data_IF_213660549363
#
_entry.id   IF_213660549363
#
_cell.length_a   1.000
_cell.length_b   1.000
_cell.length_c   1.000
_cell.angle_alpha   90.00
_cell.angle_beta   90.00
_cell.angle_gamma   90.00
#
_symmetry.space_group_name_H-M   'P 1'
#
loop_
_entity.id
_entity.type
_entity.pdbx_description
1 polymer ?
#
# COMPACT_ATOMS: atom_id res chain seq x y z
N UNK A 1 -20.86 -8.11 -14.67
CA UNK A 1 -20.29 -9.35 -13.39
C UNK A 1 -20.15 -8.45 -11.91
N UNK A 2 -19.63 -7.72 -11.54
CA UNK A 2 -19.20 -7.36 -10.36
C UNK A 2 -20.84 -6.91 -9.45
N UNK A 3 -21.51 -6.45 -10.21
CA UNK A 3 -22.57 -6.08 -9.45
C UNK A 3 -23.45 -7.38 -9.31
N UNK A 4 -23.34 -8.88 -10.17
CA UNK A 4 -24.07 -9.96 -9.37
C UNK A 4 -23.15 -10.49 -8.52
N UNK A 5 -21.65 -10.41 -7.90
CA UNK A 5 -21.25 -10.79 -6.83
C UNK A 5 -21.73 -9.64 -6.00
N UNK A 6 -21.49 -8.40 -6.16
CA UNK A 6 -22.45 -7.40 -4.83
C UNK A 6 -23.97 -7.51 -4.63
N UNK A 7 -24.74 -8.12 -5.33
CA UNK A 7 -25.91 -8.53 -5.08
C UNK A 7 -26.02 -9.68 -4.56
N UNK A 8 -25.16 -10.94 -4.86
CA UNK A 8 -25.05 -12.27 -4.55
C UNK A 8 -23.98 -12.63 -3.82
N UNK A 9 -22.90 -12.25 -2.82
CA UNK A 9 -21.47 -12.31 -2.94
C UNK A 9 -21.25 -13.75 -2.33
N UNK A 10 -22.21 -14.30 -1.69
CA UNK A 10 -22.48 -16.14 -0.91
C UNK A 10 -21.94 -17.30 -1.93
N UNK A 11 -23.14 -16.45 -2.87
CA UNK A 11 -23.91 -17.59 -4.06
C UNK A 11 -23.20 -18.15 -4.81
N UNK A 12 -21.79 -17.50 -5.37
CA UNK A 12 -21.51 -17.61 -6.42
C UNK A 12 -19.57 -17.55 -6.93
N UNK A 13 -19.28 -17.73 -5.70
CA UNK A 13 -18.02 -17.48 -5.11
C UNK A 13 -16.76 -18.14 -6.42
N UNK A 14 -17.05 -19.20 -6.25
CA UNK A 14 -16.28 -20.06 -6.74
C UNK A 14 -16.25 -19.59 -8.25
N UNK A 15 -17.23 -19.78 -8.97
CA UNK A 15 -17.36 -19.28 -10.53
C UNK A 15 -17.19 -17.59 -10.71
N UNK A 16 -17.23 -16.75 -9.66
CA UNK A 16 -16.20 -15.67 -10.33
C UNK A 16 -14.58 -15.55 -9.90
N UNK A 17 -14.32 -16.60 -8.92
CA UNK A 17 -12.71 -16.77 -8.98
C UNK A 17 -12.47 -17.70 -10.07
N UNK A 18 -12.95 -18.25 -10.73
CA UNK A 18 -12.64 -18.70 -12.23
C UNK A 18 -12.88 -17.87 -12.86
N UNK A 19 -13.86 -16.92 -13.15
CA UNK A 19 -13.85 -15.84 -14.14
C UNK A 19 -12.51 -14.84 -13.76
N UNK A 20 -11.81 -14.57 -12.82
CA UNK A 20 -10.99 -13.42 -12.49
C UNK A 20 -9.98 -13.20 -13.86
N UNK A 21 -9.24 -14.53 -14.12
CA UNK A 21 -8.29 -14.75 -15.31
C UNK A 21 -8.90 -14.14 -16.59
N UNK A 22 -9.91 -13.79 -16.87
CA UNK A 22 -10.62 -13.89 -18.16
C UNK A 22 -10.60 -12.00 -17.69
N UNK A 23 -11.01 -11.69 -17.16
CA UNK A 23 -10.72 -10.12 -16.75
C UNK A 23 -9.74 -9.28 -16.74
N UNK A 24 -8.58 -10.11 -16.93
CA UNK A 24 -7.15 -9.56 -16.95
C UNK A 24 -6.47 -9.89 -18.78
N UNK A 25 -7.66 -9.91 -19.60
CA UNK A 25 -7.03 -10.28 -20.75
C UNK A 25 -6.85 -8.64 -21.19
N UNK A 26 -7.73 -8.04 -21.33
CA UNK A 26 -7.39 -6.43 -22.05
C UNK A 26 -6.56 -5.53 -20.45
N UNK A 27 -5.46 -5.47 -20.86
CA UNK A 27 -4.11 -4.69 -19.96
C UNK A 27 -4.89 -3.27 -19.57
N UNK A 28 -5.54 -3.03 -20.61
CA UNK A 28 -6.37 -1.47 -20.54
C UNK A 28 -7.46 -1.08 -19.13
N UNK A 29 -7.87 -2.69 -18.80
CA UNK A 29 -8.88 -2.60 -17.97
C UNK A 29 -8.97 -2.71 -16.60
N UNK A 30 -7.47 -3.22 -16.40
CA UNK A 30 -6.75 -3.86 -15.31
C UNK A 30 -6.72 -2.99 -13.76
N UNK A 31 -6.51 -1.78 -14.20
CA UNK A 31 -6.53 -0.70 -13.11
C UNK A 31 -8.58 -0.18 -12.72
N UNK A 32 -9.31 -0.35 -13.48
CA UNK A 32 -10.38 -0.57 -13.74
C UNK A 32 -11.22 -1.86 -13.00
N UNK A 33 -10.62 -2.47 -12.95
CA UNK A 33 -11.31 -3.69 -12.31
C UNK A 33 -10.70 -4.28 -11.37
N UNK A 34 -9.45 -3.52 -10.91
CA UNK A 34 -8.96 -3.05 -9.81
C UNK A 34 -10.21 -2.46 -8.88
N UNK A 35 -10.31 -1.19 -9.22
CA UNK A 35 -11.04 0.07 -8.62
C UNK A 35 -12.63 -0.71 -8.29
N UNK A 36 -13.37 -1.59 -9.27
CA UNK A 36 -14.53 -2.10 -9.01
C UNK A 36 -14.38 -3.30 -7.95
N UNK A 37 -13.46 -3.89 -7.88
CA UNK A 37 -13.17 -4.69 -6.87
C UNK A 37 -13.02 -4.33 -5.61
N UNK A 38 -12.27 -3.34 -5.91
CA UNK A 38 -11.80 -2.57 -4.08
C UNK A 38 -13.43 -2.29 -3.59
N UNK A 39 -14.06 -1.54 -4.36
CA UNK A 39 -15.04 -0.79 -4.24
C UNK A 39 -16.69 -2.05 -3.81
N UNK A 40 -16.71 -2.93 -4.19
CA UNK A 40 -17.62 -4.04 -4.51
C UNK A 40 -18.21 -3.63 -2.96
N UNK A 41 -17.77 -3.80 -1.58
CA UNK A 41 -18.17 -3.04 -0.54
C UNK A 41 -19.59 -2.15 -0.66
N UNK A 42 -18.61 -0.57 -1.06
CA UNK A 42 -19.45 0.51 -1.44
C UNK A 42 -20.31 -0.13 -2.30
N UNK A 43 -20.21 -0.83 -3.73
CA UNK A 43 -21.17 -1.37 -4.45
C UNK A 43 -22.44 -1.76 -4.25
N UNK A 44 -22.24 -3.01 -3.14
CA UNK A 44 -23.39 -3.76 -2.24
C UNK A 44 -23.56 -2.37 -1.26
N UNK A 45 -23.49 -1.34 -0.34
CA UNK A 45 -24.20 -0.56 -0.04
C UNK A 45 -25.26 0.38 -0.83
N UNK A 46 -24.68 0.47 -2.26
CA UNK A 46 -25.62 1.38 -3.17
C UNK A 46 -26.35 0.60 -3.47
N UNK A 47 -26.45 -0.71 -3.97
CA UNK A 47 -27.97 -1.42 -4.22
C UNK A 47 -28.48 -1.81 -3.25
N UNK A 48 -28.30 -1.72 -1.75
CA UNK A 48 -28.94 -1.73 -0.59
C UNK A 48 -29.49 0.09 -1.34
N UNK A 49 -29.39 0.54 -1.24
CA UNK A 49 -29.79 1.99 -1.35
C UNK A 49 -30.88 1.99 -2.43
N UNK A 50 -30.36 1.64 -3.43
CA UNK A 50 -31.06 1.42 -4.64
C UNK A 50 -31.89 1.18 -5.06
N UNK A 51 -32.46 -0.19 -3.88
CA UNK A 51 -33.62 -1.22 -3.29
C UNK A 51 -34.14 -0.81 -2.59
N UNK A 52 -34.43 0.48 -2.15
CA UNK A 52 -35.48 0.91 -0.74
C UNK A 52 -37.11 1.21 -1.52
N UNK A 53 -37.14 1.89 -3.15
CA UNK A 53 -38.12 2.09 -3.25
C UNK A 53 -39.06 0.78 -3.02
N UNK A 54 -38.58 -0.77 -3.67
CA UNK A 54 -39.28 -1.92 -4.03
C UNK A 54 -39.71 -2.15 -2.36
N UNK A 55 -38.48 -2.22 -1.67
CA UNK A 55 -38.38 -2.31 -0.38
C UNK A 55 -39.81 -1.77 0.60
N UNK A 56 -40.16 -0.22 0.14
CA UNK A 56 -41.07 0.46 1.31
C UNK A 56 -42.71 0.32 0.05
N UNK A 57 -42.71 -0.49 -0.75
CA UNK A 57 -43.98 -0.99 -1.88
C UNK A 57 -44.25 -2.12 -1.57
N UNK A 58 -42.90 -2.63 -0.75
CA UNK A 58 -43.26 -4.56 -0.24
C UNK A 58 -44.16 -4.16 1.49
N UNK A 59 -44.09 -2.97 1.69
CA UNK A 59 -44.55 -2.68 2.85
C UNK A 59 -43.21 -3.02 4.83
N UNK A 60 -42.00 -2.91 3.75
CA UNK A 60 -40.89 -3.11 4.89
C UNK A 60 -40.71 -1.57 5.10
N UNK A 61 -40.69 -1.29 6.76
CA UNK A 61 -39.69 0.29 7.15
C UNK A 61 -38.39 -0.05 7.07
N UNK A 62 -38.05 1.10 6.29
CA UNK A 62 -36.35 1.14 5.78
C UNK A 62 -36.13 2.30 6.32
N UNK A 63 -36.81 2.98 7.29
CA UNK A 63 -36.29 4.48 7.18
C UNK A 63 -34.76 4.94 7.15
N UNK A 64 -33.82 4.26 7.44
CA UNK A 64 -32.09 4.80 6.96
C UNK A 64 -31.81 4.60 5.38
N UNK A 65 -32.65 3.67 5.11
CA UNK A 65 -32.08 3.59 3.45
C UNK A 65 -32.66 4.84 2.49
N UNK A 66 -34.05 5.20 3.36
CA UNK A 66 -35.03 6.58 2.49
C UNK A 66 -34.13 7.61 2.98
N UNK A 67 -33.40 7.95 3.98
CA UNK A 67 -32.48 8.80 4.69
C UNK A 67 -31.68 8.90 3.22
N UNK A 68 -30.72 7.95 3.34
CA UNK A 68 -29.74 7.95 2.72
C UNK A 68 -30.04 8.03 0.97
N UNK A 69 -31.19 7.60 0.60
CA UNK A 69 -31.79 7.73 -1.01
C UNK A 69 -31.96 8.99 -1.04
N UNK A 70 -32.70 9.69 -0.14
CA UNK A 70 -32.76 11.48 -0.19
C UNK A 70 -31.78 12.36 -0.52
N UNK A 71 -30.42 11.66 0.63
CA UNK A 71 -30.00 12.55 0.55
C UNK A 71 -29.10 12.62 -0.68
N UNK A 72 -28.29 11.34 -1.32
CA UNK A 72 -28.16 11.09 -2.67
C UNK A 72 -28.57 11.65 -3.48
N UNK A 73 -30.32 11.75 -3.42
CA UNK A 73 -31.13 12.30 -4.46
C UNK A 73 -30.91 13.90 -4.40
N UNK A 74 -30.63 14.45 -3.28
CA UNK A 74 -30.55 15.95 -2.92
C UNK A 74 -28.85 16.61 -2.82
N UNK A 75 -28.22 15.63 -3.46
CA UNK A 75 -26.91 16.27 -3.64
C UNK A 75 -26.18 15.99 -5.15
N UNK A 76 -25.82 16.56 -6.31
CA UNK A 76 -25.27 16.22 -7.78
C UNK A 76 -24.02 15.91 -7.41
N UNK A 77 -22.99 15.56 -6.26
CA UNK A 77 -21.86 15.10 -6.62
C UNK A 77 -21.94 13.50 -6.39
N UNK A 78 -23.08 13.45 -5.32
CA UNK A 78 -23.52 12.14 -4.29
C UNK A 78 -24.35 11.22 -5.67
N UNK A 79 -24.94 12.31 -6.45
CA UNK A 79 -25.56 11.54 -7.90
C UNK A 79 -25.17 11.30 -8.48
N UNK A 80 -23.17 11.64 -8.89
CA UNK A 80 -22.79 11.28 -10.15
C UNK A 80 -22.17 10.14 -9.45
N UNK A 81 -21.58 9.91 -8.12
CA UNK A 81 -20.96 8.41 -7.91
C UNK A 81 -22.48 7.46 -8.02
N UNK A 82 -23.16 7.65 -7.29
CA UNK A 82 -23.86 6.55 -7.16
C UNK A 82 -24.04 6.39 -8.80
N UNK A 83 -24.23 7.10 -9.76
CA UNK A 83 -25.05 6.76 -11.20
C UNK A 83 -23.17 5.39 -11.59
N UNK A 84 -22.37 6.33 -11.28
CA UNK A 84 -21.00 5.71 -11.64
C UNK A 84 -21.02 4.08 -10.62
N UNK A 85 -21.78 3.98 -9.90
CA UNK A 85 -21.66 2.55 -9.09
C UNK A 85 -22.67 1.78 -10.02
N UNK A 86 -23.42 2.49 -10.14
CA UNK A 86 -24.75 2.05 -11.05
C UNK A 86 -24.30 2.06 -13.04
N UNK A 87 -23.56 1.79 -13.17
CA UNK A 87 -23.41 1.84 -14.71
C UNK A 87 -23.36 0.26 -14.72
N UNK A 88 -23.56 0.31 -16.29
CA UNK A 88 -23.93 -0.97 -16.65
C UNK A 88 -22.51 -1.35 -17.55
N UNK A 89 -21.77 -1.02 -17.75
CA UNK A 89 -20.05 -0.80 -18.39
C UNK A 89 -19.25 -0.02 -17.75
N UNK A 90 -18.00 -0.85 -17.88
CA UNK A 90 -17.10 -0.33 -17.17
C UNK A 90 -16.52 0.26 -18.21
N UNK A 91 -15.27 1.66 -18.39
CA UNK A 91 -14.07 2.64 -19.09
C UNK A 91 -13.22 3.20 -18.28
N UNK A 92 -12.49 2.61 -18.84
CA UNK A 92 -11.11 2.94 -17.95
C UNK A 92 -11.30 4.77 -18.31
N UNK A 93 -10.54 4.93 -17.09
CA UNK A 93 -10.32 6.29 -16.52
C UNK A 93 -10.93 6.98 -15.88
N UNK A 94 -12.59 6.04 -15.78
CA UNK A 94 -13.81 6.96 -15.16
C UNK A 94 -13.53 7.17 -13.84
N UNK A 95 -12.75 5.67 -13.40
CA UNK A 95 -13.00 5.64 -11.65
C UNK A 95 -12.23 7.22 -11.03
N UNK A 96 -11.08 7.37 -12.08
CA UNK A 96 -9.86 8.11 -11.35
C UNK A 96 -10.37 9.55 -11.63
N UNK A 97 -11.51 10.17 -12.34
CA UNK A 97 -12.37 11.48 -12.26
C UNK A 97 -12.58 11.57 -10.63
N UNK A 98 -13.54 10.61 -10.31
CA UNK A 98 -14.68 10.39 -9.20
C UNK A 98 -13.93 10.05 -7.96
N UNK A 99 -12.37 9.36 -7.67
CA UNK A 99 -12.30 9.09 -6.23
C UNK A 99 -12.11 9.83 -5.54
N UNK A 100 -12.32 11.17 -5.97
CA UNK A 100 -12.27 12.57 -4.75
C UNK A 100 -13.27 12.67 -4.49
N UNK A 101 -14.61 12.11 -4.84
CA UNK A 101 -16.07 12.35 -4.34
C UNK A 101 -16.14 10.80 -3.56
N UNK A 102 -15.62 10.14 -3.20
CA UNK A 102 -15.56 9.13 -2.73
C UNK A 102 -16.21 9.41 -1.00
N UNK A 103 -14.79 10.34 -0.34
CA UNK A 103 -15.09 10.50 1.24
C UNK A 103 -16.82 11.61 1.30
N UNK A 104 -16.71 11.74 -0.10
CA UNK A 104 -18.57 12.53 0.97
C UNK A 104 -19.64 11.25 0.51
N UNK A 105 -19.63 10.36 -0.30
CA UNK A 105 -19.88 9.24 -0.45
C UNK A 105 -20.25 8.23 0.58
N UNK A 106 -19.05 7.73 1.16
CA UNK A 106 -18.97 6.84 2.38
C UNK A 106 -19.43 7.10 3.22
N UNK A 107 -19.46 8.62 3.71
CA UNK A 107 -20.33 9.10 4.91
C UNK A 107 -21.68 9.10 4.78
N UNK A 108 -22.48 9.48 3.42
CA UNK A 108 -24.01 9.14 3.29
C UNK A 108 -24.07 7.77 3.40
N UNK A 109 -23.40 7.01 2.87
CA UNK A 109 -23.58 5.40 3.40
C UNK A 109 -23.51 4.55 4.21
N UNK A 110 -22.96 5.17 5.60
CA UNK A 110 -22.27 5.03 6.81
C UNK A 110 -23.49 4.30 7.22
N UNK A 111 -24.80 4.51 7.53
CA UNK A 111 -25.76 4.36 8.01
C UNK A 111 -26.11 2.85 7.48
N UNK A 112 -25.53 2.49 6.56
CA UNK A 112 -26.09 1.13 5.48
C UNK A 112 -25.15 0.01 5.13
N UNK A 113 -23.73 0.71 6.03
CA UNK A 113 -22.19 -0.72 6.15
C UNK A 113 -22.43 -1.44 6.71
N UNK A 114 -23.43 -1.51 7.44
CA UNK A 114 -23.82 -2.64 8.71
C UNK A 114 -25.09 -3.61 8.19
N UNK A 115 -25.13 -3.64 6.90
CA UNK A 115 -26.03 -4.31 6.46
C UNK A 115 -25.41 -6.11 5.76
N UNK A 116 -26.22 -6.63 6.46
CA UNK A 116 -25.25 -8.21 6.33
C UNK A 116 -25.17 -8.50 4.70
N UNK A 117 -25.54 -7.64 3.78
CA UNK A 117 -25.28 -7.77 2.38
C UNK A 117 -23.94 -7.17 1.79
N UNK A 118 -23.23 -6.17 2.79
CA UNK A 118 -22.18 -5.29 2.64
C UNK A 118 -21.04 -5.88 3.66
N UNK A 119 -21.23 -6.65 4.50
CA UNK A 119 -20.51 -7.04 5.46
C UNK A 119 -19.87 -8.66 5.02
N UNK A 120 -20.76 -9.23 4.59
CA UNK A 120 -20.68 -10.27 3.48
C UNK A 120 -19.78 -10.13 1.95
N UNK A 121 -20.02 -8.96 1.27
CA UNK A 121 -19.32 -8.61 0.54
C UNK A 121 -18.07 -8.27 0.73
N UNK A 122 -17.90 -7.53 1.71
CA UNK A 122 -16.30 -7.28 2.68
C UNK A 122 -15.72 -8.50 2.61
N UNK A 123 -15.86 -9.53 3.08
CA UNK A 123 -15.40 -10.83 2.90
C UNK A 123 -15.04 -11.38 1.69
N UNK A 124 -15.83 -11.57 0.83
CA UNK A 124 -15.87 -11.96 -0.68
C UNK A 124 -14.64 -10.74 -1.57
N UNK A 125 -14.88 -9.75 -1.51
CA UNK A 125 -14.22 -8.73 -2.08
C UNK A 125 -11.90 -8.74 -1.82
N UNK A 126 -12.01 -9.25 -0.83
CA UNK A 126 -10.27 -9.98 -0.41
C UNK A 126 -9.61 -10.93 -1.42
N UNK A 127 -11.05 -11.67 -1.29
CA UNK A 127 -10.63 -13.14 -2.03
C UNK A 127 -10.74 -13.00 -3.62
N UNK A 128 -11.60 -12.60 -4.09
CA UNK A 128 -11.79 -11.56 -5.75
C UNK A 128 -10.49 -11.25 -6.12
N UNK A 129 -10.10 -10.13 -5.51
CA UNK A 129 -8.75 -9.42 -5.33
C UNK A 129 -7.53 -10.19 -5.32
N UNK A 130 -7.09 -11.10 -4.68
CA UNK A 130 -6.45 -12.01 -4.51
C UNK A 130 -6.20 -12.71 -5.49
N UNK A 131 -7.00 -13.46 -6.02
CA UNK A 131 -7.28 -14.06 -7.35
C UNK A 131 -6.94 -13.07 -9.01
N UNK A 132 -7.45 -11.83 -8.34
CA UNK A 132 -7.01 -10.46 -10.01
C UNK A 132 -5.54 -10.15 -9.62
N UNK A 133 -4.81 -10.48 -8.79
CA UNK A 133 -3.30 -10.19 -8.35
C UNK A 133 -2.67 -11.01 -8.79
N UNK A 134 -3.12 -12.48 -8.55
CA UNK A 134 -2.09 -13.61 -8.82
C UNK A 134 -2.29 -13.30 -10.35
N UNK A 135 -3.50 -13.10 -11.25
CA UNK A 135 -3.58 -13.46 -12.50
C UNK A 135 -2.48 -12.32 -13.44
N UNK A 136 -2.56 -11.38 -12.69
CA UNK A 136 -1.44 -10.29 -13.24
C UNK A 136 -0.34 -9.83 -12.52
N UNK A 137 -0.04 -10.63 -11.90
CA UNK A 137 1.61 -10.40 -10.82
C UNK A 137 2.76 -10.91 -12.28
N UNK A 138 2.80 -11.86 -13.09
CA UNK A 138 3.71 -11.83 -14.36
C UNK A 138 3.69 -10.64 -15.00
N UNK A 139 2.61 -10.22 -15.54
CA UNK A 139 2.30 -8.94 -16.38
C UNK A 139 2.62 -7.54 -16.02
N UNK A 140 3.75 -7.34 -16.44
CA UNK A 140 4.63 -6.05 -16.32
C UNK A 140 3.79 -5.00 -16.64
N UNK A 141 3.01 -4.93 -17.82
CA UNK A 141 2.24 -3.70 -18.46
C UNK A 141 1.74 -3.47 -17.39
N UNK A 142 0.32 -4.46 -16.97
CA UNK A 142 -0.40 -4.38 -16.21
C UNK A 142 0.04 -4.08 -14.78
N UNK A 143 1.28 -4.28 -14.25
CA UNK A 143 1.80 -3.38 -12.62
C UNK A 143 2.02 -2.59 -12.57
N UNK A 144 2.50 -1.75 -14.45
CA UNK A 144 2.86 -0.73 -14.17
C UNK A 144 1.15 0.86 -13.82
N UNK A 145 0.54 0.07 -14.62
CA UNK A 145 -0.81 0.71 -14.59
C UNK A 145 -1.25 0.56 -12.74
N UNK A 146 -1.30 -0.51 -12.33
CA UNK A 146 -1.58 -0.70 -11.40
C UNK A 146 -0.85 -0.54 -9.87
N UNK A 147 0.54 0.06 -10.24
CA UNK A 147 0.87 0.62 -9.08
C UNK A 147 0.53 1.99 -8.76
N UNK A 148 -0.27 2.88 -9.62
CA UNK A 148 -0.21 4.40 -9.17
C UNK A 148 -2.01 3.96 -8.35
N UNK A 149 -3.02 3.36 -9.26
CA UNK A 149 -4.07 2.56 -9.06
C UNK A 149 -4.10 2.12 -7.96
N UNK A 150 -3.51 1.17 -7.41
CA UNK A 150 -3.40 0.89 -5.82
C UNK A 150 -3.05 1.99 -4.95
N UNK A 151 -1.98 2.94 -4.93
CA UNK A 151 -1.61 4.05 -4.20
C UNK A 151 -2.88 4.81 -3.93
N UNK A 152 -3.16 5.24 -5.04
CA UNK A 152 -4.59 6.17 -5.28
C UNK A 152 -5.56 5.85 -4.65
N UNK A 153 -5.92 4.51 -4.23
CA UNK A 153 -7.14 3.74 -3.67
C UNK A 153 -7.10 3.13 -2.39
N UNK A 154 -5.91 3.18 -2.13
CA UNK A 154 -5.49 2.97 -0.44
C UNK A 154 -6.41 4.49 0.73
N UNK A 155 -6.35 5.19 0.73
CA UNK A 155 -7.04 5.69 1.55
C UNK A 155 -8.72 6.25 1.23
N UNK A 156 -8.86 5.84 0.39
CA UNK A 156 -10.18 5.98 0.09
C UNK A 156 -11.08 4.40 0.06
N UNK A 157 -10.39 3.04 0.94
CA UNK A 157 -11.23 1.87 1.10
C UNK A 157 -12.41 2.03 1.63
N UNK A 158 -13.14 1.63 1.53
CA UNK A 158 -14.51 1.31 2.10
C UNK A 158 -13.78 1.08 4.52
N UNK A 159 -14.82 1.92 4.71
CA UNK A 159 -13.88 2.27 6.13
C UNK A 159 -14.72 0.64 7.01
N UNK A 160 -14.43 -0.15 6.70
CA UNK A 160 -14.51 -1.25 7.29
C UNK A 160 -13.50 -1.81 7.78
N UNK A 161 -12.90 -1.84 9.05
CA UNK A 161 -11.55 -2.34 9.68
C UNK A 161 -11.06 -3.36 8.87
N UNK A 162 -11.81 -4.75 9.06
CA UNK A 162 -11.55 -6.16 8.79
C UNK A 162 -11.28 -6.49 7.84
N UNK A 163 -11.60 -5.64 6.64
CA UNK A 163 -11.88 -5.38 5.00
C UNK A 163 -10.38 -4.82 4.48
N UNK A 164 -10.10 -3.37 5.62
CA UNK A 164 -9.20 -2.18 5.11
C UNK A 164 -7.83 -3.39 5.61
N UNK A 165 -8.07 -4.14 6.58
CA UNK A 165 -6.40 -4.98 7.20
C UNK A 165 -6.70 -6.12 5.90
N UNK A 166 -7.29 -7.07 5.41
CA UNK A 166 -7.39 -8.16 4.70
C UNK A 166 -6.43 -7.07 3.03
N UNK A 167 -7.14 -5.99 2.71
CA UNK A 167 -6.96 -5.96 1.25
C UNK A 167 -5.15 -5.23 1.40
N UNK A 168 -5.22 -4.52 2.86
CA UNK A 168 -3.35 -4.28 3.34
C UNK A 168 -2.02 -5.05 3.38
N UNK A 169 -2.62 -6.55 3.75
CA UNK A 169 -1.73 -7.34 3.90
C UNK A 169 -1.87 -8.47 2.59
N UNK A 170 -3.04 -7.87 1.96
CA UNK A 170 -2.73 -8.79 0.08
C UNK A 170 -1.80 -8.33 -0.44
N UNK A 171 -2.38 -6.89 -0.25
CA UNK A 171 -1.58 -5.94 -1.31
C UNK A 171 0.01 -5.93 -0.72
N UNK A 172 0.47 -5.68 0.51
CA UNK A 172 2.05 -6.04 0.73
C UNK A 172 2.63 -7.52 0.13
N UNK A 173 1.65 -8.06 0.40
CA UNK A 173 2.09 -9.93 -0.27
C UNK A 173 2.85 -9.32 -1.66
N UNK A 174 1.56 -8.60 -2.92
CA UNK A 174 1.43 -8.67 -3.81
C UNK A 174 3.03 -7.73 -4.20
N UNK A 175 3.07 -6.77 -3.64
CA UNK A 175 3.83 -5.47 -4.15
C UNK A 175 5.35 -6.55 -3.45
N UNK A 176 5.21 -7.25 -2.36
CA UNK A 176 6.91 -8.21 -2.20
C UNK A 176 7.25 -8.67 -3.34
N UNK A 177 6.20 -9.43 -4.00
CA UNK A 177 6.06 -10.67 -4.74
C UNK A 177 7.18 -10.10 -6.45
N UNK A 178 5.99 -8.74 -6.62
CA UNK A 178 6.18 -8.17 -7.75
C UNK A 178 7.21 -7.71 -7.99
N UNK A 179 7.47 -6.61 -7.12
CA UNK A 179 9.25 -6.03 -6.73
C UNK A 179 9.77 -7.00 -6.92
N UNK A 180 9.83 -8.56 -5.93
CA UNK A 180 11.32 -9.17 -6.18
C UNK A 180 11.73 -9.91 -7.98
N UNK A 181 10.55 -9.64 -8.66
CA UNK A 181 10.45 -9.95 -9.74
C UNK A 181 10.49 -9.16 -10.97
N UNK A 182 9.81 -7.84 -10.86
CA UNK A 182 10.32 -6.60 -11.73
C UNK A 182 11.10 -5.55 -10.93
N UNK A 183 12.19 -5.50 -10.25
CA UNK A 183 12.99 -4.33 -9.21
C UNK A 183 12.64 -2.90 -10.17
N UNK A 184 12.35 -3.35 -11.82
CA UNK A 184 12.24 -1.84 -11.99
C UNK A 184 10.87 -0.97 -11.95
N UNK A 185 9.69 -1.38 -11.53
CA UNK A 185 8.58 -1.22 -10.88
C UNK A 185 8.66 -0.30 -9.91
N UNK A 186 9.82 -0.64 -8.77
CA UNK A 186 10.29 0.29 -8.12
C UNK A 186 10.99 1.98 -8.35
N UNK A 187 10.89 2.41 -9.87
CA UNK A 187 11.58 3.45 -10.15
C UNK A 187 10.45 4.43 -10.65
N UNK A 188 8.85 3.87 -10.59
CA UNK A 188 7.71 4.72 -10.78
C UNK A 188 7.46 6.32 -9.67
N UNK A 189 7.69 6.79 -10.08
CA UNK A 189 7.20 8.18 -9.47
C UNK A 189 6.32 7.72 -8.03
N UNK A 190 5.24 7.40 -8.51
CA UNK A 190 4.09 7.29 -7.77
C UNK A 190 4.75 6.14 -6.24
N UNK A 191 5.99 5.81 -6.54
CA UNK A 191 6.44 4.89 -5.10
C UNK A 191 6.93 6.20 -4.34
N UNK A 192 7.56 7.01 -4.86
CA UNK A 192 8.48 8.31 -4.19
C UNK A 192 7.42 9.31 -3.49
N UNK A 193 6.31 9.11 -4.60
CA UNK A 193 4.86 10.28 -3.83
C UNK A 193 4.07 9.77 -2.45
N UNK A 194 4.11 8.29 -2.86
CA UNK A 194 3.72 7.60 -1.49
C UNK A 194 4.56 7.53 -0.48
N UNK A 195 5.49 7.40 -0.78
CA UNK A 195 6.53 7.07 0.85
C UNK A 195 6.76 9.00 0.91
N UNK A 196 6.58 10.02 0.34
CA UNK A 196 7.07 11.06 0.95
C UNK A 196 5.60 11.67 1.86
N UNK A 197 4.67 10.63 1.94
CA UNK A 197 3.27 11.18 2.78
C UNK A 197 3.59 10.91 3.62
N UNK A 198 4.20 11.60 4.86
CA UNK A 198 3.62 10.77 6.03
C UNK A 198 2.45 10.40 6.86
N UNK A 199 1.24 10.58 6.28
CA UNK A 199 -0.22 9.93 6.87
C UNK A 199 -0.13 8.83 6.61
N UNK A 200 0.51 7.95 5.54
CA UNK A 200 0.35 6.67 4.92
C UNK A 200 0.90 6.00 6.22
N UNK A 201 1.65 6.10 6.81
CA UNK A 201 2.21 5.36 8.37
C UNK A 201 1.53 4.74 8.67
N UNK A 202 0.26 5.81 9.62
CA UNK A 202 -1.04 5.67 10.27
C UNK A 202 -2.24 4.75 9.34
N UNK A 203 -2.05 5.17 8.30
CA UNK A 203 -3.06 4.18 7.03
C UNK A 203 -2.49 2.93 6.73
N UNK A 204 -1.62 2.36 6.88
CA UNK A 204 -0.77 1.11 6.03
C UNK A 204 0.42 0.59 6.62
N UNK A 205 0.70 0.55 7.69
CA UNK A 205 1.90 0.69 8.55
C UNK A 205 2.50 -0.20 7.89
N UNK A 206 1.91 -1.76 8.18
CA UNK A 206 2.95 -2.56 7.51
C UNK A 206 3.22 -2.99 5.98
N UNK A 207 1.93 -2.11 5.18
CA UNK A 207 2.70 -1.81 3.84
C UNK A 207 3.36 -1.34 3.34
N UNK A 208 3.49 0.10 4.17
CA UNK A 208 4.30 1.34 4.40
C UNK A 208 6.20 0.66 4.70
N UNK A 209 6.09 -0.14 5.55
CA UNK A 209 7.29 -0.72 5.92
C UNK A 209 7.90 -1.79 4.61
N UNK A 210 6.75 -2.30 4.18
CA UNK A 210 7.29 -3.67 2.89
C UNK A 210 7.75 -3.00 2.27
N UNK A 211 7.15 -1.12 1.84
CA UNK A 211 7.63 -0.86 0.88
C UNK A 211 8.86 -0.14 0.51
N UNK A 212 9.15 0.57 2.17
CA UNK A 212 10.93 0.79 2.36
C UNK A 212 11.56 -0.02 1.98
N UNK A 213 11.21 -1.58 2.41
CA UNK A 213 12.27 -2.56 2.49
C UNK A 213 12.42 -3.21 1.08
N UNK A 214 11.98 -2.57 0.87
CA UNK A 214 11.30 -3.26 -0.81
C UNK A 214 12.37 -2.43 -2.08
N UNK A 215 12.35 -1.18 -1.74
CA UNK A 215 13.32 -0.16 -1.98
C UNK A 215 14.67 -0.59 -1.69
N UNK A 216 15.12 -0.54 -0.37
CA UNK A 216 16.29 -0.82 -0.02
C UNK A 216 16.66 -2.41 -0.66
N UNK A 217 15.94 -3.26 -1.07
CA UNK A 217 16.49 -4.52 -1.32
C UNK A 217 16.42 -4.79 -2.82
N UNK A 218 15.78 -4.33 -3.89
CA UNK A 218 15.33 -4.55 -5.07
C UNK A 218 15.78 -3.58 -5.71
N UNK A 219 16.23 -2.25 -5.55
CA UNK A 219 16.18 -1.46 -6.77
C UNK A 219 17.55 -1.16 -6.64
N UNK A 220 17.65 -0.84 -8.21
CA UNK A 220 19.41 -1.02 -8.64
C UNK A 220 19.73 0.52 -9.73
N UNK A 221 18.72 0.75 -10.30
CA UNK A 221 19.08 1.79 -11.17
C UNK A 221 19.50 3.26 -10.49
N UNK A 222 20.48 3.18 -10.94
CA UNK A 222 21.03 4.69 -10.28
C UNK A 222 20.14 6.42 -10.36
N UNK A 223 19.47 6.57 -11.42
CA UNK A 223 18.45 7.82 -11.36
C UNK A 223 17.93 7.62 -10.63
N UNK A 224 17.11 6.41 -10.37
CA UNK A 224 15.89 6.14 -9.33
C UNK A 224 16.55 6.02 -7.83
N UNK A 225 17.77 5.73 -7.75
CA UNK A 225 18.33 5.43 -6.35
C UNK A 225 18.44 6.83 -6.08
N UNK A 226 19.14 7.87 -6.18
CA UNK A 226 18.98 9.25 -5.84
C UNK A 226 17.91 10.15 -5.70
N UNK A 227 16.85 9.73 -6.46
CA UNK A 227 15.30 10.28 -5.99
C UNK A 227 14.83 9.62 -4.48
N UNK A 228 14.46 8.26 -4.71
CA UNK A 228 14.45 7.39 -3.75
C UNK A 228 15.11 7.70 -2.43
N UNK A 229 16.29 7.81 -2.55
CA UNK A 229 17.21 8.39 -0.90
C UNK A 229 16.97 10.02 -0.36
N UNK A 230 16.78 10.28 -1.59
CA UNK A 230 15.75 11.86 -1.01
C UNK A 230 14.91 11.92 -0.45
N UNK A 231 13.77 10.86 -1.10
CA UNK A 231 12.17 10.64 -0.55
C UNK A 231 12.55 10.40 0.82
N UNK A 232 13.47 8.99 1.29
CA UNK A 232 13.84 8.06 2.54
C UNK A 232 14.36 9.78 3.51
N UNK A 233 15.26 10.27 2.99
CA UNK A 233 16.05 11.43 3.64
C UNK A 233 15.11 12.14 4.54
N UNK A 234 14.14 12.81 3.38
CA UNK A 234 12.79 13.53 4.21
C UNK A 234 11.90 13.15 5.06
N UNK A 235 11.62 11.89 4.51
CA UNK A 235 10.82 10.87 5.41
C UNK A 235 11.65 10.59 7.20
N UNK A 236 12.68 10.09 6.86
CA UNK A 236 13.28 10.30 8.26
C UNK A 236 13.55 11.49 9.05
N UNK A 237 13.86 12.67 8.48
CA UNK A 237 13.38 13.79 9.00
C UNK A 237 12.37 14.38 9.54
N UNK A 238 11.49 14.35 8.49
CA UNK A 238 10.00 14.51 9.51
C UNK A 238 9.17 13.05 10.34
N UNK A 239 9.88 12.03 10.54
CA UNK A 239 9.92 10.60 11.67
C UNK A 239 10.58 11.76 13.08
N UNK A 240 11.38 12.50 12.46
CA UNK A 240 12.11 12.92 13.72
C UNK A 240 11.80 14.03 14.53
N UNK A 241 11.17 14.71 13.80
CA UNK A 241 10.34 16.23 13.81
C UNK A 241 9.43 16.15 14.54
N UNK A 242 8.59 15.19 13.79
CA UNK A 242 6.92 14.92 14.72
C UNK A 242 7.13 14.47 16.12
N UNK A 243 8.30 13.93 16.63
CA UNK A 243 9.08 12.84 17.41
C UNK A 243 7.95 11.85 17.31
N UNK A 244 7.40 11.16 16.36
CA UNK A 244 6.83 9.69 15.86
C UNK A 244 7.83 8.61 15.90
N UNK A 245 8.71 8.92 16.76
CA UNK A 245 10.01 7.75 16.85
C UNK A 245 9.67 6.39 17.74
N UNK A 246 8.02 6.50 18.10
CA UNK A 246 7.29 5.37 18.18
C UNK A 246 7.36 3.98 17.61
N UNK A 247 7.63 4.15 16.26
CA UNK A 247 7.87 2.99 15.68
C UNK A 247 8.71 2.97 15.02
N UNK A 248 9.56 2.05 16.40
CA UNK A 248 11.24 1.86 15.82
C UNK A 248 11.17 1.27 14.72
N UNK A 249 10.87 -0.24 14.70
CA UNK A 249 10.56 -0.80 13.70
C UNK A 249 11.02 -0.35 12.14
N UNK A 250 9.82 1.04 11.82
CA UNK A 250 9.89 1.74 10.80
C UNK A 250 11.51 2.55 10.68
N UNK A 251 11.47 3.17 11.76
CA UNK A 251 13.04 3.89 11.58
C UNK A 251 14.16 3.09 11.52
N UNK A 252 14.24 2.29 11.71
CA UNK A 252 15.06 0.53 11.49
C UNK A 252 15.31 0.41 10.07
N UNK A 253 14.10 0.02 9.64
CA UNK A 253 13.84 -0.55 7.93
C UNK A 253 14.39 0.85 7.26
N UNK A 254 14.18 2.17 7.63
CA UNK A 254 14.19 3.44 6.55
C UNK A 254 15.65 3.18 6.49
N UNK A 255 16.52 3.57 7.79
CA UNK A 255 17.64 3.33 8.19
C UNK A 255 18.77 2.23 7.26
N UNK A 256 18.01 1.13 7.34
CA UNK A 256 18.49 -0.34 6.62
C UNK A 256 18.43 0.02 5.38
N UNK A 257 17.23 0.24 4.65
CA UNK A 257 16.88 0.99 3.55
C UNK A 257 18.44 2.05 2.97
N UNK A 258 17.85 2.67 3.70
CA UNK A 258 19.24 4.11 2.61
C UNK A 258 20.54 3.14 3.03
N UNK A 259 20.68 2.79 3.98
CA UNK A 259 22.24 2.29 3.99
C UNK A 259 22.10 1.02 2.93
N UNK A 260 21.69 0.25 2.50
CA UNK A 260 21.47 -0.74 1.44
C UNK A 260 21.63 0.26 0.29
N UNK A 261 20.82 1.13 0.10
CA UNK A 261 21.16 2.31 -1.25
C UNK A 261 22.50 2.72 -1.24
N UNK A 262 23.29 3.89 -0.27
CA UNK A 262 24.65 3.85 -0.32
C UNK A 262 25.49 3.17 -0.66
N UNK A 263 25.32 1.58 -0.25
CA UNK A 263 25.78 0.44 -0.64
C UNK A 263 26.70 0.70 -1.95
N UNK A 264 24.89 0.38 -3.32
CA UNK A 264 25.10 0.80 -4.71
C UNK A 264 25.55 1.73 -4.86
N UNK A 265 25.28 3.00 -4.09
CA UNK A 265 25.57 4.41 -4.64
C UNK A 265 26.23 5.36 -3.53
N UNK A 266 27.69 4.85 -3.86
CA UNK A 266 28.68 5.36 -2.62
C UNK A 266 28.77 7.38 -2.67
N UNK A 267 28.18 7.98 -3.68
CA UNK A 267 28.45 9.18 -3.68
C UNK A 267 27.43 9.85 -2.55
N UNK A 268 26.19 9.12 -2.10
CA UNK A 268 25.30 9.33 -0.97
C UNK A 268 25.88 9.35 0.48
N UNK A 269 27.13 8.46 0.16
CA UNK A 269 27.82 8.10 1.74
C UNK A 269 27.83 9.56 2.92
N UNK A 270 28.20 10.61 2.33
CA UNK A 270 28.03 12.05 2.87
C UNK A 270 26.88 11.98 4.17
N UNK A 271 25.35 12.18 3.12
CA UNK A 271 24.12 12.67 3.15
C UNK A 271 23.56 11.60 4.40
N UNK A 272 23.73 10.61 3.87
CA UNK A 272 23.78 9.43 4.75
C UNK A 272 24.27 9.43 6.25
N UNK A 273 25.46 9.32 6.27
CA UNK A 273 26.33 9.54 7.62
C UNK A 273 25.81 10.90 8.68
N UNK A 274 25.18 12.26 7.91
CA UNK A 274 24.99 13.02 8.58
C UNK A 274 23.69 12.63 8.87
N UNK A 275 22.65 12.51 8.08
CA UNK A 275 21.31 11.32 8.54
C UNK A 275 21.43 10.94 9.93
N UNK A 276 22.62 9.74 9.77
CA UNK A 276 22.31 8.78 10.94
C UNK A 276 23.14 9.55 11.85
N UNK A 277 23.94 10.12 11.70
CA UNK A 277 24.51 11.09 13.17
C UNK A 277 23.50 11.85 13.96
N UNK A 278 22.47 12.84 13.02
CA UNK A 278 21.31 13.49 13.49
C UNK A 278 20.41 12.69 14.33
N UNK A 279 20.21 11.43 13.48
CA UNK A 279 19.47 10.41 14.38
C UNK A 279 19.92 9.63 16.11
N UNK A 280 21.23 9.41 16.07
CA UNK A 280 21.76 9.42 17.31
C UNK A 280 21.52 10.06 17.89
N UNK A 281 21.91 11.02 18.10
CA UNK A 281 21.54 12.50 18.84
C UNK A 281 20.52 12.92 19.60
N UNK A 282 19.72 12.64 18.53
CA UNK A 282 18.12 12.67 18.73
C UNK A 282 17.97 11.62 19.83
N UNK A 283 18.13 10.09 19.61
CA UNK A 283 17.77 8.90 20.36
C UNK A 283 18.38 9.24 21.66
N UNK A 284 19.41 9.28 21.52
CA UNK A 284 20.80 9.63 23.04
C UNK A 284 20.07 10.94 23.95
N UNK A 285 19.17 11.53 23.87
CA UNK A 285 18.33 12.57 24.73
C UNK A 285 17.17 12.11 25.25
N UNK A 286 16.97 10.88 25.09
CA UNK A 286 15.83 10.29 25.63
C UNK A 286 16.17 9.00 26.06
N UNK A 287 16.08 8.55 27.45
CA UNK A 287 16.27 7.34 27.91
C UNK A 287 14.72 6.25 27.82
N UNK A 288 15.52 5.63 27.25
CA UNK A 288 14.57 4.41 27.27
C UNK A 288 15.49 2.82 25.95
N UNK A 289 15.16 1.71 26.93
CA UNK A 289 15.81 0.55 26.55
C UNK A 289 16.10 0.04 25.09
N UNK A 290 14.77 0.56 24.47
CA UNK A 290 14.02 -0.01 23.23
C UNK A 290 15.36 0.77 22.09
N UNK A 291 15.05 2.32 22.24
CA UNK A 291 15.78 3.11 21.99
C UNK A 291 17.72 2.76 22.44
N UNK A 292 18.27 2.36 23.13
CA UNK A 292 19.50 1.86 23.26
C UNK A 292 20.07 0.57 21.55
N UNK A 293 19.23 -0.14 21.69
CA UNK A 293 18.95 -1.48 20.02
C UNK A 293 18.87 -0.69 19.32
N UNK A 294 18.16 0.78 18.96
CA UNK A 294 17.86 1.34 17.75
C UNK A 294 19.49 2.53 17.65
N UNK A 295 19.86 2.72 18.50
CA UNK A 295 21.03 3.56 18.52
C UNK A 295 22.24 2.65 18.24
N UNK A 296 22.84 1.28 18.71
CA UNK A 296 23.47 0.24 18.48
C UNK A 296 23.29 0.01 17.17
N UNK A 297 22.14 -0.04 16.15
CA UNK A 297 22.09 -0.47 14.90
C UNK A 297 22.28 0.51 13.82
N UNK A 298 21.90 1.82 14.52
CA UNK A 298 22.40 2.97 14.10
C UNK A 298 23.72 3.30 13.51
N UNK A 299 24.58 3.26 15.04
CA UNK A 299 25.69 3.22 15.18
C UNK A 299 26.67 2.02 14.61
N UNK A 300 26.27 0.88 14.32
CA UNK A 300 26.81 -0.43 13.26
C UNK A 300 26.46 0.01 11.56
N UNK A 301 25.79 0.42 11.50
CA UNK A 301 25.09 0.76 10.22
C UNK A 301 26.35 2.21 9.84
N UNK A 302 26.22 3.20 10.82
CA UNK A 302 27.28 3.85 10.55
C UNK A 302 29.31 3.87 10.20
N UNK A 303 29.17 2.92 10.68
CA UNK A 303 30.42 2.15 11.13
C UNK A 303 30.97 0.92 9.74
N UNK A 304 30.09 0.25 8.88
CA UNK A 304 29.51 -0.09 7.75
C UNK A 304 29.81 0.96 6.26
N UNK A 305 28.93 2.15 6.92
CA UNK A 305 28.79 2.84 5.77
C UNK A 305 29.97 4.21 5.37
N UNK A 306 31.24 3.88 6.73
CA UNK A 306 32.55 4.73 6.62
C UNK A 306 33.14 3.59 5.11
N UNK A 307 32.85 2.35 5.10
CA UNK A 307 33.45 1.69 3.95
C UNK A 307 32.81 1.21 3.03
N UNK A 308 32.58 2.07 2.04
CA UNK A 308 32.12 1.79 0.72
C UNK A 308 32.32 0.31 0.06
N UNK A 309 33.45 0.05 0.17
CA UNK A 309 33.60 -0.99 -0.68
C UNK A 309 32.69 -2.41 0.33
N UNK A 310 33.21 -1.85 1.57
CA UNK A 310 32.58 -3.12 2.34
C UNK A 310 31.20 -2.99 2.61
N UNK A 311 30.34 -1.92 2.84
CA UNK A 311 29.00 -1.66 2.67
C UNK A 311 28.26 -2.61 1.40
N UNK A 312 28.88 -2.29 0.32
CA UNK A 312 28.01 -2.89 -0.58
C UNK A 312 28.17 -4.12 -0.41
N UNK A 313 29.12 -5.17 -0.43
CA UNK A 313 29.52 -6.17 0.14
C UNK A 313 28.68 -6.83 1.29
N UNK A 314 28.32 -6.37 2.14
CA UNK A 314 27.72 -6.77 3.63
C UNK A 314 26.20 -6.48 3.66
N UNK A 315 25.63 -5.07 2.49
CA UNK A 315 24.62 -4.73 2.82
C UNK A 315 23.55 -5.10 1.12
N UNK A 316 23.99 -5.24 0.25
CA UNK A 316 23.86 -5.76 -0.96
C UNK A 316 24.55 -6.97 -1.81
N UNK A 317 24.41 -7.68 -1.09
CA UNK A 317 25.63 -9.02 -2.09
C UNK A 317 24.91 -9.22 -3.33
N UNK A 318 25.52 -8.96 -4.37
CA UNK A 318 25.25 -9.11 -5.66
C UNK A 318 25.33 -10.95 -6.48
N UNK A 319 26.48 -11.46 -5.63
CA UNK A 319 26.55 -12.77 -6.36
C UNK A 319 27.07 -14.29 -5.05
N UNK A 320 26.86 -15.02 -5.18
CA UNK A 320 26.61 -16.02 -3.92
C UNK A 320 28.44 -16.11 -3.44
N UNK A 321 29.69 -15.71 -3.57
CA UNK A 321 30.45 -15.25 -3.08
C UNK A 321 30.14 -13.68 -1.96
N UNK A 322 29.59 -12.91 -2.35
CA UNK A 322 29.55 -11.83 -1.59
C UNK A 322 28.20 -12.18 -0.69
N UNK A 323 27.52 -12.94 -0.94
CA UNK A 323 26.77 -13.64 0.32
C UNK A 323 27.21 -14.11 1.80
N UNK A 324 28.60 -15.13 1.05
CA UNK A 324 29.20 -15.92 2.26
C UNK A 324 30.12 -14.77 2.68
N UNK A 325 30.82 -13.94 1.94
CA UNK A 325 31.58 -12.70 2.29
C UNK A 325 30.98 -11.88 3.37
N UNK A 326 29.72 -11.34 3.14
CA UNK A 326 28.39 -10.84 3.90
C UNK A 326 28.80 -11.37 5.23
N UNK A 327 27.95 -12.09 5.23
CA UNK A 327 27.96 -13.27 6.35
C UNK A 327 29.25 -13.60 7.52
N UNK A 328 30.79 -13.80 6.61
CA UNK A 328 32.20 -13.75 7.31
C UNK A 328 32.34 -12.14 8.04
N UNK A 329 31.65 -11.32 7.06
CA UNK A 329 32.24 -9.88 7.68
C UNK A 329 31.11 -9.65 8.40
N UNK A 330 29.94 -10.17 8.71
CA UNK A 330 28.71 -9.57 10.04
C UNK A 330 29.50 -10.33 11.12
N UNK A 331 30.03 -11.72 11.00
CA UNK A 331 30.81 -11.94 11.83
C UNK A 331 31.70 -11.31 12.62
N UNK A 332 32.57 -11.33 11.91
CA UNK A 332 33.98 -10.56 12.01
C UNK A 332 33.40 -9.01 12.60
N UNK A 333 32.76 -8.49 12.04
CA UNK A 333 32.05 -6.93 12.67
C UNK A 333 31.62 -7.35 13.90
N UNK A 334 31.12 -8.56 14.28
CA UNK A 334 30.38 -8.71 15.62
C UNK A 334 31.62 -8.91 16.82
N UNK A 335 32.49 -10.26 16.18
CA UNK A 335 33.59 -10.33 16.91
C UNK A 335 35.03 -8.62 17.51
N UNK A 336 34.66 -7.98 16.45
CA UNK A 336 35.54 -6.71 16.87
C UNK A 336 35.36 -6.32 17.97
N UNK A 337 33.88 -6.16 18.65
CA UNK A 337 33.28 -5.31 19.41
C UNK A 337 32.91 -5.98 20.81
N UNK A 338 33.56 -6.99 20.81
CA UNK A 338 33.52 -7.89 22.03
C UNK A 338 34.83 -8.03 22.85
#
# INVERSE_FOLDING_TARGET
>A
LLKLVATHPSGLVEEFLDLMPYLTVNTELSAEVLHCLLDLPLLSATICVSQTSLLVQAGFKVTSLMSVKQQIDGTADLKVVYKHFMRSKAQAGETDALVKLYPAYWSALKPVLSQGLVEVCSQVAPLLLSAFLDSVRDCNEANNSLMPAIFARLPLLCPLPSYQKAVYDLLSQYVTTVWSQQPELLGNPCVAQFLSVTSNIQLCPQLFNTIVSAVGNNLQKEQHIENMFETLEALLREIMMDKSWQNLELVTTVCTAMAKLVGRHPSLSHRATAAFEKLVHVLHDTTDEEKDALTEHTQNLLRVMKNPRVANVMLSPSSKEDIAMASILKVLFHFLDS
#
